data_IF_332220015108
#
_entry.id   IF_332220015108
#
_cell.length_a   1.000
_cell.length_b   1.000
_cell.length_c   1.000
_cell.angle_alpha   90.00
_cell.angle_beta   90.00
_cell.angle_gamma   90.00
#
_symmetry.space_group_name_H-M   'P 1'
#
loop_
_entity.id
_entity.type
_entity.pdbx_description
1 polymer ?
#
# COMPACT_ATOMS: atom_id res chain seq x y z
N UNK A 1 26.24 10.02 14.68
CA UNK A 1 24.72 9.30 14.82
C UNK A 1 23.74 9.44 14.75
N UNK A 2 22.77 9.09 13.37
CA UNK A 2 21.53 9.81 13.33
C UNK A 2 20.73 9.86 14.61
N UNK A 3 19.72 10.24 14.69
CA UNK A 3 18.30 9.66 15.39
C UNK A 3 17.99 8.53 14.59
N UNK A 4 17.25 8.94 13.03
CA UNK A 4 16.47 8.09 12.65
C UNK A 4 17.19 7.87 11.39
N UNK A 5 17.25 6.72 10.82
CA UNK A 5 17.76 5.83 9.29
C UNK A 5 17.04 5.74 8.54
N UNK A 6 16.28 6.62 7.40
CA UNK A 6 15.08 5.59 6.44
C UNK A 6 16.01 4.90 5.15
N UNK A 7 16.08 3.48 5.38
CA UNK A 7 16.05 3.01 3.94
C UNK A 7 15.28 3.04 2.64
N UNK A 8 15.51 4.09 1.95
CA UNK A 8 14.85 4.19 0.37
C UNK A 8 13.88 5.48 0.08
N UNK A 9 13.90 6.04 -0.63
CA UNK A 9 13.54 7.59 -1.43
C UNK A 9 12.38 6.93 -1.97
N UNK A 10 11.51 5.93 -2.00
CA UNK A 10 10.04 6.03 -2.22
C UNK A 10 8.86 6.71 -1.59
N UNK A 11 7.63 6.76 -2.03
CA UNK A 11 7.06 6.84 -1.14
C UNK A 11 6.47 6.62 0.32
N UNK A 12 7.04 5.56 0.76
CA UNK A 12 7.12 5.44 2.08
C UNK A 12 8.41 6.48 2.93
N UNK A 13 9.53 5.96 1.80
CA UNK A 13 10.27 6.81 3.21
C UNK A 13 10.78 8.22 2.60
N UNK A 14 9.85 8.69 1.62
CA UNK A 14 9.63 10.52 1.49
C UNK A 14 8.68 10.87 2.47
N UNK A 15 7.50 10.25 2.67
CA UNK A 15 6.81 10.33 3.59
C UNK A 15 6.87 10.38 5.05
N UNK A 16 7.60 9.44 5.38
CA UNK A 16 8.04 9.15 6.60
C UNK A 16 9.31 10.26 6.78
N UNK A 17 10.11 10.71 6.13
CA UNK A 17 11.05 12.01 5.87
C UNK A 17 10.42 13.62 5.92
N UNK A 18 9.10 13.58 5.42
CA UNK A 18 8.11 14.61 5.66
C UNK A 18 7.73 14.69 6.93
N UNK A 19 7.00 13.77 7.69
CA UNK A 19 7.21 13.59 9.10
C UNK A 19 8.20 13.77 10.01
N UNK A 20 9.14 13.00 9.95
CA UNK A 20 10.50 13.24 10.99
C UNK A 20 11.38 14.93 10.70
N UNK A 21 10.91 15.61 9.60
CA UNK A 21 11.44 17.11 8.87
C UNK A 21 10.58 17.90 9.60
N UNK A 22 9.33 17.85 9.38
CA UNK A 22 8.40 18.33 10.21
C UNK A 22 8.10 18.78 11.57
N UNK A 23 8.49 17.51 12.28
CA UNK A 23 8.87 17.12 13.63
C UNK A 23 10.28 18.08 14.41
N UNK A 24 11.55 18.34 13.48
CA UNK A 24 12.42 18.72 13.68
C UNK A 24 13.25 17.54 13.98
N UNK A 25 13.23 16.30 13.91
CA UNK A 25 13.72 15.20 14.13
C UNK A 25 15.21 15.30 13.38
N UNK A 26 16.26 14.69 14.15
CA UNK A 26 17.51 14.40 13.52
C UNK A 26 17.10 12.70 12.59
N UNK A 27 17.84 13.03 11.29
CA UNK A 27 17.29 12.33 10.49
C UNK A 27 17.90 12.21 8.81
N UNK A 28 18.03 10.84 8.34
CA UNK A 28 18.99 10.63 7.41
C UNK A 28 17.78 9.55 6.57
N UNK A 29 17.52 10.52 5.47
CA UNK A 29 17.13 8.89 4.28
C UNK A 29 18.35 8.85 3.15
N UNK A 30 18.76 7.45 3.48
CA UNK A 30 19.72 6.66 2.06
C UNK A 30 18.84 6.11 1.12
N UNK A 31 18.80 6.40 -0.39
CA UNK A 31 18.72 5.83 -1.48
C UNK A 31 19.71 5.53 -2.51
N UNK A 32 19.37 4.04 -2.76
CA UNK A 32 20.46 3.17 -3.40
C UNK A 32 20.49 3.90 -5.05
N UNK A 33 19.58 4.19 -5.30
CA UNK A 33 19.51 4.95 -6.53
C UNK A 33 19.98 6.43 -6.62
N UNK A 34 20.20 7.04 -7.81
CA UNK A 34 20.94 8.62 -8.24
C UNK A 34 20.07 9.89 -8.13
N UNK A 35 18.26 8.97 -7.77
CA UNK A 35 17.08 9.90 -7.78
C UNK A 35 16.35 9.29 -6.62
N UNK A 36 15.14 10.26 -6.27
CA UNK A 36 14.03 9.42 -5.30
C UNK A 36 12.79 8.92 -6.29
N UNK A 37 11.99 8.22 -6.23
CA UNK A 37 11.03 7.19 -6.89
C UNK A 37 11.31 6.19 -8.02
N UNK A 38 13.00 5.67 -7.68
CA UNK A 38 13.55 4.60 -8.44
C UNK A 38 12.35 3.68 -8.88
N UNK A 39 11.42 3.02 -8.19
CA UNK A 39 10.30 1.82 -8.71
C UNK A 39 9.48 2.44 -9.49
N UNK A 40 8.88 4.08 -9.56
CA UNK A 40 7.85 4.13 -10.43
C UNK A 40 8.89 5.06 -11.74
N UNK A 41 10.01 4.84 -11.67
CA UNK A 41 10.72 5.21 -13.37
C UNK A 41 10.74 4.26 -13.87
N UNK A 42 10.50 2.94 -13.55
CA UNK A 42 10.25 1.78 -13.90
C UNK A 42 8.63 1.00 -14.45
N UNK A 43 8.02 1.60 -13.89
CA UNK A 43 6.62 0.59 -12.81
C UNK A 43 5.52 1.98 -12.51
N UNK A 44 4.44 1.36 -13.45
CA UNK A 44 3.97 0.73 -14.09
C UNK A 44 4.75 0.78 -15.70
N UNK A 45 4.92 -0.39 -16.31
CA UNK A 45 5.87 -0.05 -17.71
C UNK A 45 4.67 0.03 -18.60
N UNK A 46 3.05 0.43 -18.61
CA UNK A 46 2.88 0.85 -19.57
C UNK A 46 2.56 2.44 -19.16
N UNK A 47 3.13 2.66 -18.06
CA UNK A 47 3.09 4.18 -17.50
C UNK A 47 1.74 4.89 -17.14
N UNK A 48 0.67 3.84 -16.76
CA UNK A 48 -0.20 4.09 -16.72
C UNK A 48 -0.61 4.17 -14.83
N UNK A 49 -1.28 4.96 -14.20
CA UNK A 49 -1.22 4.87 -12.94
C UNK A 49 -2.84 4.18 -12.64
N UNK A 50 -2.81 3.27 -11.65
CA UNK A 50 -4.23 3.34 -11.31
C UNK A 50 -4.51 4.21 -9.53
N UNK A 51 -4.85 5.08 -9.59
CA UNK A 51 -4.71 5.86 -8.23
C UNK A 51 -6.04 6.88 -8.24
N UNK A 52 -6.72 6.57 -7.43
CA UNK A 52 -8.40 7.67 -7.04
C UNK A 52 -7.84 8.92 -6.45
N UNK A 53 -6.41 8.80 -5.68
CA UNK A 53 -6.25 9.67 -4.84
C UNK A 53 -5.53 10.93 -5.21
N UNK A 54 -5.99 11.92 -5.21
CA UNK A 54 -5.47 13.37 -5.59
C UNK A 54 -5.01 14.16 -4.38
N UNK A 55 -4.76 13.43 -3.31
CA UNK A 55 -3.74 13.91 -2.10
C UNK A 55 -2.64 12.58 -1.94
N UNK A 56 -2.09 12.08 -2.67
CA UNK A 56 -1.09 11.31 -2.61
C UNK A 56 0.04 11.46 -1.50
N UNK A 57 0.16 12.78 -1.44
CA UNK A 57 1.15 13.33 0.47
C UNK A 57 0.82 14.42 0.99
N UNK A 58 0.89 14.97 1.89
CA UNK A 58 0.27 16.24 2.72
C UNK A 58 1.31 17.09 2.18
N UNK A 59 0.88 17.73 1.42
CA UNK A 59 0.78 18.98 1.09
C UNK A 59 0.89 19.88 0.06
N UNK A 60 0.97 19.82 -0.71
CA UNK A 60 0.47 20.04 -2.60
C UNK A 60 -0.35 18.69 -3.16
N UNK A 61 -1.82 19.42 -3.48
CA UNK A 61 -2.37 18.60 -4.53
C UNK A 61 -1.40 17.85 -5.66
N UNK A 62 -2.01 16.37 -6.05
CA UNK A 62 -1.79 15.73 -7.04
C UNK A 62 -1.90 16.50 -8.32
N UNK A 63 -3.27 17.24 -8.16
CA UNK A 63 -4.09 17.48 -9.16
C UNK A 63 -3.39 18.80 -9.91
N UNK A 64 -1.82 19.21 -9.37
CA UNK A 64 -1.15 20.06 -9.79
C UNK A 64 -0.47 19.28 -11.22
N UNK A 65 -0.25 18.25 -10.95
CA UNK A 65 0.83 17.50 -12.05
C UNK A 65 -0.10 16.91 -13.22
N UNK A 66 -1.45 16.10 -12.61
CA UNK A 66 -2.02 15.43 -13.90
C UNK A 66 -3.49 16.03 -13.25
N UNK A 67 -4.48 15.74 -14.40
CA UNK A 67 -6.15 16.12 -13.78
C UNK A 67 -6.61 14.94 -14.81
N UNK A 68 -5.56 13.98 -15.24
CA UNK A 68 -6.47 12.68 -15.24
C UNK A 68 -7.13 11.67 -14.97
N UNK A 69 -8.10 10.78 -14.52
CA UNK A 69 -8.21 10.06 -13.66
C UNK A 69 -7.34 8.77 -13.73
N UNK A 70 -6.39 8.41 -14.69
CA UNK A 70 -5.64 7.32 -15.00
C UNK A 70 -4.26 8.32 -15.42
N UNK A 71 -3.80 8.93 -14.05
CA UNK A 71 -2.20 9.80 -14.67
C UNK A 71 -0.97 8.90 -14.72
N UNK A 72 -0.13 9.65 -15.71
CA UNK A 72 1.13 9.04 -16.05
C UNK A 72 2.30 9.11 -14.87
N UNK A 73 2.32 7.72 -15.06
CA UNK A 73 3.50 7.50 -13.81
C UNK A 73 4.84 8.18 -13.30
N UNK A 74 4.80 8.97 -15.04
CA UNK A 74 6.21 10.09 -14.91
C UNK A 74 5.36 11.66 -13.99
N UNK A 75 4.26 11.55 -13.99
CA UNK A 75 3.36 12.78 -13.42
C UNK A 75 3.84 12.28 -11.61
N UNK A 76 3.61 11.44 -11.44
CA UNK A 76 4.11 10.67 -9.89
C UNK A 76 5.21 10.92 -9.86
N UNK A 77 6.71 10.75 -10.64
CA UNK A 77 7.83 10.92 -10.43
C UNK A 77 7.87 12.63 -10.12
N UNK A 78 7.39 13.53 -10.94
CA UNK A 78 7.91 14.63 -10.60
C UNK A 78 7.27 15.13 -9.30
N UNK A 79 5.78 14.64 -9.12
CA UNK A 79 5.73 14.91 -7.21
C UNK A 79 6.34 14.71 -6.43
N UNK A 80 6.83 13.40 -7.20
CA UNK A 80 8.08 12.93 -6.04
C UNK A 80 9.26 13.33 -5.81
N UNK A 81 9.72 13.96 -6.93
CA UNK A 81 10.95 14.49 -6.84
C UNK A 81 10.66 15.88 -6.04
N UNK A 82 9.79 16.68 -6.37
CA UNK A 82 9.45 18.03 -5.51
C UNK A 82 8.85 18.12 -4.36
N UNK A 83 8.53 16.94 -3.84
CA UNK A 83 8.21 16.00 -2.69
C UNK A 83 9.94 16.00 -1.63
N UNK A 84 10.42 15.52 -2.53
CA UNK A 84 11.92 15.35 -2.08
C UNK A 84 12.60 16.32 -1.75
N UNK A 85 12.74 17.35 -2.32
CA UNK A 85 13.57 18.70 -2.12
C UNK A 85 13.83 19.00 -1.08
N UNK A 86 13.33 19.37 0.28
CA UNK A 86 13.21 19.94 1.58
C UNK A 86 13.51 18.95 2.39
N UNK A 87 13.60 17.09 2.02
CA UNK A 87 14.31 16.62 2.99
C UNK A 87 15.59 16.09 3.25
N UNK A 88 16.49 15.66 3.99
CA UNK A 88 18.04 15.47 3.84
C UNK A 88 17.91 13.86 3.17
N UNK A 89 18.15 13.72 2.44
CA UNK A 89 18.79 12.21 0.96
C UNK A 89 19.64 12.00 1.22
N UNK A 90 20.39 11.33 0.87
CA UNK A 90 21.77 10.53 0.19
C UNK A 90 21.63 9.70 -0.45
N UNK A 91 21.84 9.55 -2.09
CA UNK A 91 21.55 9.13 -3.79
C UNK A 91 22.83 8.43 -3.33
N UNK A 92 22.76 7.60 -4.22
CA UNK A 92 23.98 6.88 -4.20
C UNK A 92 24.36 5.77 -3.36
N UNK A 93 23.73 5.19 -2.31
CA UNK A 93 24.09 4.83 -1.06
C UNK A 93 23.30 3.81 -0.78
N UNK A 94 23.50 2.68 -1.83
CA UNK A 94 22.91 1.27 -1.28
C UNK A 94 23.24 0.65 -0.21
N UNK A 95 22.50 -0.14 0.89
CA UNK A 95 22.27 -0.75 2.05
C UNK A 95 22.43 -1.97 1.78
N UNK A 96 23.50 -2.62 2.24
CA UNK A 96 23.72 -4.42 2.24
C UNK A 96 23.08 -4.92 3.61
N UNK A 97 23.97 -4.05 4.32
CA UNK A 97 24.40 -4.26 5.80
C UNK A 97 23.72 -3.26 6.85
N UNK A 98 22.43 -2.85 7.45
CA UNK A 98 22.48 -2.20 8.90
C UNK A 98 23.44 -1.43 9.94
N UNK A 99 24.43 -2.34 10.10
CA UNK A 99 25.53 -2.57 10.96
C UNK A 99 26.11 -1.59 10.69
N UNK A 100 26.64 -1.08 9.47
CA UNK A 100 27.25 -0.03 9.14
C UNK A 100 27.38 1.69 9.68
N UNK A 101 25.46 1.38 9.57
CA UNK A 101 24.84 3.04 10.39
C UNK A 101 24.70 3.10 11.52
N UNK A 102 25.33 4.53 12.27
CA UNK A 102 25.12 4.56 13.45
C UNK A 102 23.95 5.21 13.47
N UNK A 103 22.55 4.52 14.16
CA UNK A 103 21.09 5.28 14.07
C UNK A 103 20.66 4.70 15.26
N UNK A 104 19.68 5.47 16.13
CA UNK A 104 18.91 5.07 17.10
C UNK A 104 17.75 3.76 16.69
N UNK A 105 17.11 4.68 15.86
CA UNK A 105 15.90 3.95 14.93
C UNK A 105 16.21 3.73 13.81
N UNK A 106 15.50 2.30 13.00
CA UNK A 106 16.10 2.23 11.31
C UNK A 106 14.45 2.20 10.97
N UNK A 107 14.09 2.91 9.85
CA UNK A 107 13.16 2.54 9.28
C UNK A 107 13.59 1.83 7.92
N UNK A 108 12.69 0.67 7.71
CA UNK A 108 13.19 0.17 6.56
C UNK A 108 12.18 0.39 5.41
N UNK A 109 12.36 0.83 3.94
CA UNK A 109 11.26 1.63 3.20
C UNK A 109 11.82 1.20 1.80
N UNK A 110 12.08 0.48 1.50
CA UNK A 110 12.74 -0.47 0.33
C UNK A 110 12.13 -0.85 -0.83
N UNK A 111 10.72 -0.71 -0.18
CA UNK A 111 9.72 -1.22 -1.57
C UNK A 111 9.07 -2.72 -1.53
N UNK A 112 9.43 -3.08 -2.62
CA UNK A 112 8.71 -4.17 -3.33
C UNK A 112 9.97 -4.19 -4.66
N UNK A 113 10.06 -6.14 -4.63
CA UNK A 113 10.99 -6.03 -6.64
C UNK A 113 9.65 -7.12 -6.99
N UNK A 114 10.38 -7.28 -8.34
CA UNK A 114 9.45 -8.19 -9.12
C UNK A 114 9.51 -10.12 -8.90
N UNK A 115 8.13 -10.63 -8.35
CA UNK A 115 8.18 -11.72 -7.55
C UNK A 115 8.10 -13.20 -8.83
N UNK A 116 8.86 -13.78 -8.99
CA UNK A 116 9.02 -14.73 -9.65
C UNK A 116 8.19 -15.76 -8.84
N UNK A 117 7.04 -16.96 -8.64
CA UNK A 117 6.46 -18.05 -8.17
C UNK A 117 7.06 -19.60 -8.81
N UNK A 118 7.38 -20.15 -7.69
CA UNK A 118 8.13 -21.27 -8.18
C UNK A 118 6.62 -22.50 -8.94
N UNK A 119 6.54 -21.87 -10.01
CA UNK A 119 5.83 -22.47 -11.40
C UNK A 119 7.11 -23.37 -12.08
N UNK A 120 7.42 -25.00 -11.96
CA UNK A 120 7.87 -24.89 -12.90
C UNK A 120 8.31 -24.75 -14.28
N UNK A 121 9.69 -24.35 -14.89
CA UNK A 121 9.65 -23.68 -16.33
C UNK A 121 9.07 -22.08 -16.51
N UNK A 122 8.88 -21.34 -15.57
CA UNK A 122 8.51 -20.10 -15.72
C UNK A 122 9.66 -19.43 -15.81
N UNK A 123 10.54 -20.02 -15.73
CA UNK A 123 12.11 -18.57 -15.74
C UNK A 123 12.51 -18.85 -17.50
N UNK A 124 11.92 -19.84 -18.13
CA UNK A 124 11.71 -18.96 -19.68
C UNK A 124 11.01 -18.27 -20.27
N UNK A 125 9.83 -17.76 -18.82
CA UNK A 125 9.05 -16.62 -19.52
C UNK A 125 9.55 -15.37 -19.60
N UNK A 126 8.99 -14.47 -20.32
CA UNK A 126 9.36 -12.92 -20.07
C UNK A 126 8.47 -12.26 -18.74
N UNK A 127 9.69 -11.65 -17.89
CA UNK A 127 8.60 -11.28 -16.55
C UNK A 127 8.07 -9.38 -17.15
N UNK A 128 6.97 -9.25 -16.15
CA UNK A 128 6.69 -7.75 -16.35
C UNK A 128 7.04 -7.21 -16.71
N UNK A 129 8.86 -6.99 -15.77
CA UNK A 129 9.97 -5.76 -15.55
C UNK A 129 10.44 -6.07 -17.08
N UNK A 130 10.46 -7.08 -17.95
CA UNK A 130 11.74 -6.98 -18.84
C UNK A 130 10.71 -7.25 -20.51
N UNK A 131 9.34 -7.60 -20.55
CA UNK A 131 8.70 -7.50 -21.53
C UNK A 131 8.67 -6.25 -22.05
N UNK A 132 8.21 -6.40 -23.57
CA UNK A 132 8.25 -5.13 -24.57
C UNK A 132 6.69 -4.61 -24.41
N UNK A 133 6.82 -3.01 -24.12
CA UNK A 133 5.94 -2.70 -24.29
C UNK A 133 4.87 -2.20 -25.25
N UNK A 134 5.99 -2.44 -26.30
CA UNK A 134 5.52 -2.19 -27.48
C UNK A 134 4.66 -3.47 -28.27
N UNK A 135 3.41 -3.39 -28.43
CA UNK A 135 2.62 -4.55 -28.22
C UNK A 135 2.46 -5.08 -30.09
N UNK A 136 3.42 -4.14 -31.14
CA UNK A 136 3.85 -5.17 -32.53
C UNK A 136 4.90 -5.81 -32.02
N UNK A 137 5.56 -6.13 -31.19
CA UNK A 137 6.50 -7.34 -31.19
C UNK A 137 5.51 -8.60 -30.54
N UNK A 138 4.47 -8.08 -30.31
CA UNK A 138 3.48 -9.58 -30.15
C UNK A 138 2.28 -9.88 -31.39
N UNK A 139 2.51 -9.38 -31.85
CA UNK A 139 1.74 -8.93 -33.61
C UNK A 139 1.00 -10.33 -34.08
N UNK A 140 0.07 -10.95 -34.05
CA UNK A 140 -0.65 -12.02 -34.69
C UNK A 140 0.23 -13.57 -33.59
N UNK A 141 0.54 -13.34 -32.54
CA UNK A 141 1.04 -13.95 -31.91
C UNK A 141 0.00 -14.52 -30.82
N UNK A 142 -0.20 -15.69 -29.92
CA UNK A 142 -0.34 -16.17 -28.92
C UNK A 142 0.20 -15.75 -27.75
N UNK A 143 -0.23 -15.42 -26.89
CA UNK A 143 0.45 -14.55 -25.43
C UNK A 143 -0.49 -14.67 -24.29
N UNK A 144 0.25 -15.99 -23.58
CA UNK A 144 0.28 -15.84 -21.94
C UNK A 144 0.55 -15.37 -21.28
N UNK A 145 -0.55 -14.84 -20.65
CA UNK A 145 -0.21 -14.25 -19.30
C UNK A 145 -0.77 -14.64 -18.02
N UNK A 146 0.54 -14.52 -17.34
CA UNK A 146 0.32 -15.23 -16.02
C UNK A 146 0.15 -14.32 -14.98
N UNK A 147 -0.97 -14.45 -14.43
CA UNK A 147 -1.17 -13.11 -12.53
C UNK A 147 -2.19 -12.42 -13.26
N UNK A 148 -3.28 -11.86 -12.60
CA UNK A 148 -4.66 -11.79 -12.18
C UNK A 148 -4.35 -10.12 -11.51
N UNK A 149 -3.73 -9.70 -11.64
CA UNK A 149 -3.58 -8.16 -11.10
C UNK A 149 -3.32 -7.08 -11.83
N UNK A 150 -2.91 -5.73 -11.20
CA UNK A 150 -3.22 -4.64 -11.87
C UNK A 150 -1.94 -4.82 -13.74
N UNK A 151 -0.82 -5.40 -13.12
CA UNK A 151 0.12 -5.61 -13.49
C UNK A 151 -0.45 -6.33 -15.07
N UNK A 152 -0.65 -7.28 -14.77
CA UNK A 152 -1.39 -8.43 -15.84
C UNK A 152 -2.57 -8.43 -17.03
N UNK A 153 -3.49 -7.44 -15.90
CA UNK A 153 -4.37 -6.57 -17.12
C UNK A 153 -3.84 -5.51 -17.77
N UNK A 154 -3.06 -4.94 -17.05
CA UNK A 154 -2.34 -3.50 -18.08
C UNK A 154 -1.89 -4.13 -19.22
N UNK A 155 -1.46 -5.35 -19.11
CA UNK A 155 -0.21 -5.72 -20.00
C UNK A 155 -1.35 -6.53 -21.45
N UNK A 156 -2.65 -6.95 -20.38
CA UNK A 156 -3.48 -7.67 -21.78
C UNK A 156 -4.08 -7.23 -22.74
N UNK A 157 -4.60 -5.35 -21.94
CA UNK A 157 -5.24 -4.17 -22.58
C UNK A 157 -4.00 -3.91 -23.69
N UNK A 158 -3.06 -3.79 -23.07
CA UNK A 158 -2.16 -3.40 -24.38
C UNK A 158 -1.75 -3.82 -25.71
N UNK A 159 -1.90 -5.84 -25.25
CA UNK A 159 -1.77 -6.70 -25.80
C UNK A 159 -2.83 -7.02 -26.68
N UNK A 160 -3.94 -6.64 -26.46
CA UNK A 160 -5.27 -7.06 -26.97
C UNK A 160 -5.71 -6.88 -28.33
N UNK A 161 -5.45 -5.81 -28.90
CA UNK A 161 -5.84 -5.06 -29.92
C UNK A 161 -4.53 -5.95 -31.26
N UNK A 162 -3.39 -6.34 -30.82
CA UNK A 162 -2.63 -6.69 -31.99
C UNK A 162 -2.26 -8.43 -32.09
N UNK A 163 -2.14 -8.71 -31.01
CA UNK A 163 -2.50 -10.12 -30.42
C UNK A 163 -3.32 -11.15 -31.40
N UNK A 164 -2.90 -12.36 -31.90
CA UNK A 164 -4.08 -13.25 -32.13
C UNK A 164 -4.66 -14.08 -30.95
N UNK A 165 -4.22 -14.06 -29.88
CA UNK A 165 -4.60 -14.24 -28.39
C UNK A 165 -4.42 -13.77 -27.39
N UNK A 166 -4.82 -13.09 -26.66
CA UNK A 166 -4.23 -12.86 -25.20
C UNK A 166 -5.15 -13.57 -24.03
N UNK A 167 -4.18 -14.38 -23.53
CA UNK A 167 -5.40 -15.26 -22.71
C UNK A 167 -4.88 -15.14 -20.99
N UNK A 168 -4.90 -14.63 -20.22
CA UNK A 168 -4.68 -14.26 -19.03
C UNK A 168 -5.21 -15.41 -18.26
N UNK A 169 -4.32 -15.63 -16.97
CA UNK A 169 -4.46 -16.69 -16.40
C UNK A 169 -4.23 -16.75 -14.76
N UNK A 170 -4.89 -17.13 -13.60
CA UNK A 170 -4.27 -16.90 -12.43
C UNK A 170 -3.39 -17.73 -12.32
N UNK A 171 -3.87 -18.49 -10.84
CA UNK A 171 -2.51 -19.74 -9.90
C UNK A 171 -3.37 -20.68 -10.89
N UNK A 172 -3.63 -20.73 -11.98
CA UNK A 172 -4.05 -22.37 -12.27
C UNK A 172 -2.94 -23.21 -13.37
N UNK A 173 -2.03 -22.17 -13.51
CA UNK A 173 -0.67 -22.92 -14.02
C UNK A 173 0.05 -23.60 -13.19
N UNK A 174 0.31 -24.86 -13.80
CA UNK A 174 1.45 -25.94 -13.04
C UNK A 174 2.15 -25.82 -13.58
N UNK A 175 2.84 -26.13 -14.81
CA UNK A 175 3.67 -26.54 -15.46
C UNK A 175 4.14 -25.34 -17.04
N UNK A 176 5.16 -24.69 -17.34
CA UNK A 176 5.50 -24.19 -18.35
C UNK A 176 6.67 -25.14 -18.84
N UNK A 177 6.76 -25.68 -19.94
CA UNK A 177 7.77 -26.17 -20.94
C UNK A 177 7.63 -25.29 -22.56
N UNK A 178 9.02 -25.97 -22.71
CA UNK A 178 9.48 -24.35 -24.15
C UNK A 178 9.81 -25.35 -25.00
N UNK A 179 9.25 -25.65 -25.93
CA UNK A 179 9.05 -26.82 -27.28
C UNK A 179 9.36 -25.80 -29.17
N UNK A 180 11.29 -25.58 -28.76
CA UNK A 180 11.59 -24.61 -29.62
C UNK A 180 11.36 -23.49 -29.37
N UNK A 181 10.28 -23.22 -30.14
CA UNK A 181 10.14 -21.26 -30.54
C UNK A 181 8.34 -21.18 -30.04
N UNK A 182 7.88 -22.65 -29.39
CA UNK A 182 6.89 -22.32 -28.55
C UNK A 182 6.88 -22.52 -26.95
N UNK A 183 5.54 -22.05 -26.20
CA UNK A 183 5.57 -22.68 -24.45
C UNK A 183 4.25 -23.58 -24.86
N UNK A 184 4.65 -24.87 -23.81
CA UNK A 184 3.20 -25.58 -23.46
C UNK A 184 2.91 -25.46 -22.25
N UNK A 185 1.92 -25.00 -22.20
CA UNK A 185 1.54 -24.79 -20.43
C UNK A 185 0.49 -25.49 -20.23
N UNK A 186 0.83 -26.26 -19.03
CA UNK A 186 -0.34 -27.09 -18.03
C UNK A 186 -1.59 -26.18 -17.28
N UNK A 187 -2.11 -25.73 -17.83
CA UNK A 187 -3.71 -25.14 -16.53
C UNK A 187 -4.63 -26.08 -16.38
N UNK A 188 -4.48 -25.82 -14.96
CA UNK A 188 -5.62 -27.00 -14.00
C UNK A 188 -7.30 -26.58 -14.58
N UNK A 189 -7.46 -27.22 -14.85
CA UNK A 189 -9.10 -27.68 -15.16
C UNK A 189 -9.12 -27.33 -16.74
N UNK A 190 -8.11 -26.73 -17.62
CA UNK A 190 -8.02 -27.07 -18.88
C UNK A 190 -7.14 -27.84 -19.96
N UNK A 191 -5.87 -28.66 -19.18
CA UNK A 191 -5.30 -29.46 -19.99
C UNK A 191 -4.03 -28.28 -20.47
N UNK A 192 -3.20 -28.83 -21.14
CA UNK A 192 -2.26 -28.38 -22.34
C UNK A 192 -2.44 -27.21 -22.76
N UNK A 193 -2.15 -26.34 -23.39
CA UNK A 193 -2.90 -25.22 -24.28
C UNK A 193 -1.07 -24.98 -24.69
N UNK A 194 -0.94 -24.38 -25.65
CA UNK A 194 0.22 -23.48 -26.61
C UNK A 194 0.24 -22.24 -26.92
N UNK A 195 1.15 -21.91 -26.55
CA UNK A 195 1.70 -20.39 -26.57
C UNK A 195 2.66 -19.61 -27.14
N UNK A 196 2.62 -18.58 -28.31
CA UNK A 196 4.15 -18.24 -28.42
C UNK A 196 4.70 -17.36 -28.03
N UNK A 197 4.44 -16.89 -26.71
CA UNK A 197 5.25 -16.23 -25.40
C UNK A 197 4.18 -16.12 -24.02
N UNK A 198 4.99 -16.49 -23.52
CA UNK A 198 4.66 -16.05 -21.88
C UNK A 198 4.89 -15.12 -21.63
N UNK A 199 4.30 -14.41 -20.64
CA UNK A 199 4.72 -12.93 -19.74
C UNK A 199 4.36 -13.24 -18.60
N UNK A 200 5.12 -13.42 -17.57
CA UNK A 200 4.71 -13.46 -15.96
C UNK A 200 4.27 -11.88 -15.39
N UNK A 201 3.55 -11.96 -15.22
CA UNK A 201 2.56 -10.52 -14.71
C UNK A 201 2.64 -11.03 -12.77
N UNK A 202 3.44 -11.72 -12.35
CA UNK A 202 2.97 -12.46 -11.11
C UNK A 202 3.04 -11.19 -9.66
N UNK A 203 2.86 -10.03 -9.95
CA UNK A 203 3.46 -8.88 -8.77
C UNK A 203 4.43 -9.33 -8.39
N UNK A 204 4.63 -8.33 -7.32
CA UNK A 204 5.73 -8.12 -6.60
C UNK A 204 6.09 -8.31 -4.80
N UNK A 205 7.36 -8.33 -4.36
CA UNK A 205 7.02 -8.99 -2.57
C UNK A 205 8.49 -7.96 -2.21
N UNK A 206 8.16 -7.48 -0.83
CA UNK A 206 8.80 -7.01 -0.16
C UNK A 206 10.18 -7.65 0.21
N UNK A 207 11.38 -6.73 -0.06
CA UNK A 207 12.32 -7.52 0.19
C UNK A 207 12.74 -7.32 1.42
N UNK A 208 13.21 -8.36 2.01
CA UNK A 208 13.11 -8.68 3.09
C UNK A 208 14.67 -8.70 3.82
N UNK A 209 15.83 -8.48 3.13
CA UNK A 209 16.98 -8.59 3.11
C UNK A 209 17.47 -7.76 4.40
N UNK A 210 16.63 -6.65 4.92
CA UNK A 210 17.04 -5.94 5.75
C UNK A 210 16.52 -5.95 7.11
N UNK A 211 15.68 -6.97 6.70
CA UNK A 211 14.49 -7.22 8.43
C UNK A 211 15.33 -7.79 9.59
N UNK A 212 15.45 -6.85 10.39
CA UNK A 212 16.12 -7.40 11.75
C UNK A 212 15.47 -6.83 13.00
N UNK A 213 16.08 -7.47 14.05
CA UNK A 213 14.88 -7.23 15.38
C UNK A 213 15.56 -5.75 15.75
N UNK A 214 14.25 -5.27 15.98
CA UNK A 214 14.65 -3.38 16.27
C UNK A 214 14.05 -2.52 15.00
N UNK A 215 14.56 -2.90 13.82
CA UNK A 215 14.23 -2.30 12.79
C UNK A 215 12.29 -1.90 12.38
N UNK A 216 11.83 -0.63 12.08
CA UNK A 216 10.75 -0.82 11.76
C UNK A 216 10.79 -0.58 10.35
N UNK A 217 9.38 -1.54 9.60
CA UNK A 217 9.56 -2.19 8.42
C UNK A 217 8.09 -1.06 8.01
N UNK A 218 8.29 0.10 6.86
CA UNK A 218 7.18 0.63 6.46
C UNK A 218 6.99 0.37 5.41
N UNK A 219 5.41 -0.37 4.50
CA UNK A 219 5.37 -0.78 3.70
C UNK A 219 3.99 -0.42 3.12
N UNK A 220 3.57 -0.64 2.61
CA UNK A 220 1.64 -0.74 1.88
C UNK A 220 1.08 -0.97 0.36
N UNK A 221 -0.06 -1.30 0.00
CA UNK A 221 -0.20 -2.09 -1.06
C UNK A 221 -0.51 -0.61 -2.26
N UNK A 222 -0.94 0.20 -1.68
CA UNK A 222 -0.92 1.29 -2.39
C UNK A 222 -0.32 2.49 -1.59
N UNK A 223 -0.18 3.83 -2.59
CA UNK A 223 0.49 4.81 -2.06
C UNK A 223 -0.48 5.92 -0.79
N UNK A 224 -1.73 5.64 -0.96
CA UNK A 224 -2.82 6.08 -0.05
C UNK A 224 -2.16 4.60 1.59
N UNK A 225 -1.80 3.69 1.21
CA UNK A 225 -2.26 2.96 2.44
C UNK A 225 -0.57 3.05 3.09
N UNK A 226 0.38 3.43 2.62
CA UNK A 226 1.54 4.03 2.72
C UNK A 226 1.59 5.04 3.67
N UNK A 227 1.28 5.95 3.31
CA UNK A 227 0.58 7.37 4.06
C UNK A 227 0.43 7.60 5.43
N UNK A 228 -0.85 6.27 5.68
CA UNK A 228 -1.40 6.26 6.85
C UNK A 228 -0.38 5.47 7.53
N UNK A 229 0.22 3.94 6.75
CA UNK A 229 1.52 3.61 7.65
C UNK A 229 2.51 4.71 8.25
N UNK A 230 2.98 5.48 7.20
CA UNK A 230 4.01 6.08 7.94
C UNK A 230 3.78 7.23 8.90
N UNK A 231 2.20 7.73 9.17
CA UNK A 231 1.75 8.52 10.34
C UNK A 231 1.75 7.95 11.22
N UNK A 232 1.06 6.87 11.32
CA UNK A 232 1.00 5.92 12.53
C UNK A 232 2.71 5.41 12.98
N UNK A 233 3.39 4.74 12.03
CA UNK A 233 4.46 4.90 12.65
C UNK A 233 5.45 6.09 13.40
N UNK A 234 4.80 7.20 12.42
CA UNK A 234 5.93 8.11 13.34
C UNK A 234 5.37 8.40 14.52
N UNK A 235 3.56 8.76 14.68
CA UNK A 235 3.21 8.87 15.88
C UNK A 235 3.41 8.05 17.18
N UNK A 236 3.91 6.88 16.80
CA UNK A 236 4.35 5.50 17.65
C UNK A 236 5.72 6.09 18.21
N UNK A 237 6.56 6.24 17.38
CA UNK A 237 8.17 6.67 17.09
C UNK A 237 8.16 8.02 18.24
N UNK A 238 7.35 8.96 17.97
CA UNK A 238 6.94 10.31 18.88
C UNK A 238 6.45 10.01 20.00
N UNK A 239 5.57 9.37 20.47
CA UNK A 239 5.21 8.99 21.68
C UNK A 239 6.16 7.65 22.68
N UNK A 240 6.66 7.18 21.94
CA UNK A 240 7.74 6.19 22.69
C UNK A 240 8.69 6.67 23.18
N UNK A 241 9.41 7.86 22.57
CA UNK A 241 10.93 8.04 21.90
C UNK A 241 11.01 10.06 22.09
N UNK A 242 9.67 10.21 22.31
CA UNK A 242 9.82 11.92 22.57
C UNK A 242 8.97 12.40 23.51
N UNK A 243 7.87 11.88 23.80
CA UNK A 243 6.59 12.00 24.85
C UNK A 243 5.92 12.79 23.95
N UNK A 244 5.59 12.65 23.08
CA UNK A 244 4.76 13.47 22.78
C UNK A 244 3.14 12.60 22.16
N UNK A 245 2.43 12.94 22.90
CA UNK A 245 0.91 12.48 23.20
C UNK A 245 0.18 11.72 21.50
N UNK A 246 -0.40 10.90 21.70
CA UNK A 246 -1.27 10.31 20.28
C UNK A 246 -2.33 11.12 19.97
N UNK A 247 -2.47 12.14 18.34
CA UNK A 247 -3.91 12.76 18.80
C UNK A 247 -4.92 12.62 19.09
N UNK A 248 -5.51 13.30 19.69
CA UNK A 248 -7.24 12.56 19.88
C UNK A 248 -7.63 13.98 19.27
N UNK A 249 -9.10 13.62 19.28
CA UNK A 249 -10.57 14.56 19.38
C UNK A 249 -11.32 14.14 20.65
N UNK A 250 -11.78 15.34 20.99
CA UNK A 250 -12.98 15.29 21.87
C UNK A 250 -14.11 14.98 21.52
N UNK A 251 -15.21 13.91 21.89
CA UNK A 251 -16.50 13.56 21.04
C UNK A 251 -17.02 13.68 22.51
N UNK A 252 -18.61 13.96 21.94
CA UNK A 252 -20.04 13.58 23.16
C UNK A 252 -20.08 12.29 22.92
N UNK A 253 -19.86 11.32 24.21
CA UNK A 253 -20.16 10.43 24.70
C UNK A 253 -21.68 10.00 24.65
N UNK A 254 -21.91 9.60 23.34
CA UNK A 254 -23.19 9.49 22.29
C UNK A 254 -23.08 8.26 21.61
N UNK A 255 -23.69 7.05 21.77
CA UNK A 255 -23.56 6.41 19.83
C UNK A 255 -23.82 7.24 18.67
N UNK A 256 -24.83 8.12 19.02
CA UNK A 256 -24.90 8.64 17.35
C UNK A 256 -23.84 9.70 17.31
N UNK A 257 -23.20 10.16 18.09
CA UNK A 257 -22.33 11.00 17.80
C UNK A 257 -20.84 10.57 17.18
N UNK A 258 -20.43 9.28 18.31
CA UNK A 258 -19.33 8.19 17.90
C UNK A 258 -19.35 7.86 16.01
N UNK A 259 -20.69 7.11 15.87
CA UNK A 259 -21.13 6.28 14.88
C UNK A 259 -21.59 7.58 13.48
N UNK A 260 -21.85 8.46 13.85
CA UNK A 260 -22.07 9.68 12.61
C UNK A 260 -20.04 10.22 12.47
N UNK A 261 -19.46 10.59 13.48
CA UNK A 261 -18.07 10.71 13.08
C UNK A 261 -17.06 9.72 12.63
N UNK A 262 -17.04 8.36 13.30
CA UNK A 262 -16.07 7.16 12.78
C UNK A 262 -17.14 6.46 11.49
N UNK A 263 -18.33 7.07 11.21
CA UNK A 263 -18.76 6.00 9.72
C UNK A 263 -18.38 6.88 8.43
N UNK A 264 -17.92 8.55 9.04
CA UNK A 264 -17.99 8.84 8.34
C UNK A 264 -16.20 8.61 7.15
N UNK A 265 -15.26 8.32 7.98
CA UNK A 265 -13.66 8.28 8.13
C UNK A 265 -13.51 6.73 8.07
N UNK A 266 -14.03 5.58 8.33
CA UNK A 266 -13.32 4.70 8.54
C UNK A 266 -13.43 3.49 7.02
N UNK A 267 -14.26 4.09 6.49
CA UNK A 267 -13.97 3.59 4.85
C UNK A 267 -12.45 3.98 4.50
N UNK A 268 -11.77 5.05 5.10
CA UNK A 268 -10.43 5.68 4.62
C UNK A 268 -9.32 5.39 5.19
N UNK A 269 -9.26 4.45 6.49
CA UNK A 269 -8.12 3.74 7.49
C UNK A 269 -8.09 2.11 7.03
N UNK A 270 -6.65 1.87 6.63
CA UNK A 270 -6.43 1.40 6.10
C UNK A 270 -6.23 -0.14 7.36
N UNK A 271 -6.53 -1.32 6.77
CA UNK A 271 -5.99 -2.56 7.45
C UNK A 271 -4.78 -2.75 8.70
N UNK A 272 -4.92 -2.74 9.60
CA UNK A 272 -4.08 -2.98 10.31
C UNK A 272 -3.56 -1.68 11.31
N UNK A 273 -4.62 -0.55 10.95
CA UNK A 273 -5.08 0.42 12.02
C UNK A 273 -6.18 0.58 12.05
N UNK A 274 -6.73 1.59 13.25
CA UNK A 274 -7.90 1.16 13.57
C UNK A 274 -8.37 2.52 14.33
N UNK A 275 -9.43 3.01 14.39
CA UNK A 275 -10.33 4.07 15.58
C UNK A 275 -9.68 3.37 17.33
N UNK A 276 -9.38 4.00 17.67
CA UNK A 276 -9.44 3.98 19.16
C UNK A 276 -10.92 4.79 20.19
N UNK A 277 -11.68 4.22 20.53
CA UNK A 277 -12.30 5.14 21.44
C UNK A 277 -12.19 4.84 23.33
N UNK A 278 -11.88 6.09 23.98
CA UNK A 278 -11.79 5.82 25.06
C UNK A 278 -12.61 6.74 25.70
N UNK A 279 -13.65 6.21 26.33
CA UNK A 279 -14.91 6.81 27.55
C UNK A 279 -14.65 7.71 28.33
N UNK A 280 -15.01 8.64 28.75
CA UNK A 280 -14.32 9.82 29.58
C UNK A 280 -15.48 10.11 30.39
N UNK A 281 -16.51 9.29 31.09
CA UNK A 281 -17.75 10.53 31.74
C UNK A 281 -18.66 10.80 30.09
N UNK A 282 -18.98 12.01 29.97
CA UNK A 282 -19.64 12.76 29.40
C UNK A 282 -18.89 12.77 28.07
N UNK A 283 -17.87 12.52 27.91
CA UNK A 283 -16.73 12.94 26.79
C UNK A 283 -16.15 11.41 26.56
N UNK A 284 -15.54 11.22 25.11
CA UNK A 284 -14.75 10.37 24.41
C UNK A 284 -14.08 10.57 23.74
N UNK A 285 -12.79 10.66 24.56
CA UNK A 285 -11.37 10.21 23.30
C UNK A 285 -11.25 9.53 21.89
N UNK A 286 -11.44 10.06 21.16
CA UNK A 286 -11.04 9.50 19.69
C UNK A 286 -9.66 9.77 19.47
N UNK A 287 -9.21 8.49 19.18
CA UNK A 287 -7.84 8.20 19.03
C UNK A 287 -7.82 7.91 17.10
N UNK A 288 -7.25 8.43 16.21
CA UNK A 288 -7.12 8.33 14.93
C UNK A 288 -5.77 7.36 14.47
N UNK A 289 -6.13 6.26 13.62
CA UNK A 289 -5.14 5.22 13.22
C UNK A 289 -3.88 5.10 14.27
N UNK A 290 -4.94 4.14 15.30
CA UNK A 290 -3.73 3.92 16.31
C UNK A 290 -3.50 2.27 15.55
N UNK A 291 -2.34 1.50 16.12
CA UNK A 291 -2.18 0.16 16.33
C UNK A 291 -3.25 -0.22 16.67
N UNK A 292 -3.49 -1.67 16.06
CA UNK A 292 -4.80 -2.51 16.60
C UNK A 292 -4.56 -3.41 17.91
N UNK A 293 -3.25 -3.00 18.40
CA UNK A 293 -2.29 -3.59 19.49
C UNK A 293 -2.65 -2.80 20.77
N UNK A 294 -2.75 -1.62 20.69
CA UNK A 294 -3.08 -0.41 22.07
C UNK A 294 -4.34 -1.18 22.86
N UNK A 295 -4.22 -1.53 23.99
CA UNK A 295 -5.97 -1.85 24.51
C UNK A 295 -6.78 -0.91 25.69
N UNK A 296 -6.30 0.58 25.82
CA UNK A 296 -7.15 1.43 26.53
C UNK A 296 -8.37 1.79 26.17
N UNK A 297 -8.89 1.07 25.37
CA UNK A 297 -10.42 1.41 24.86
C UNK A 297 -10.91 0.71 23.78
N UNK A 298 -11.80 0.66 22.86
CA UNK A 298 -12.42 -0.19 22.42
C UNK A 298 -12.14 0.32 20.92
N UNK A 299 -11.69 -0.48 20.13
CA UNK A 299 -10.95 -0.61 18.74
C UNK A 299 -12.18 -0.83 17.45
N UNK A 300 -12.15 0.34 16.72
CA UNK A 300 -13.53 -0.14 15.62
C UNK A 300 -12.33 0.19 14.17
N UNK A 301 -12.53 -0.87 13.69
CA UNK A 301 -12.06 -0.92 12.95
C UNK A 301 -12.31 -0.64 10.98
N UNK A 302 -11.86 -0.53 9.99
CA UNK A 302 -12.59 -0.23 8.83
C UNK A 302 -13.86 -1.23 8.10
N UNK A 303 -13.53 -2.57 8.57
CA UNK A 303 -14.14 -3.54 8.68
C UNK A 303 -15.35 -4.19 9.67
N UNK A 304 -15.16 -3.82 10.86
CA UNK A 304 -16.66 -3.67 11.38
C UNK A 304 -17.51 -2.31 11.37
N UNK A 305 -17.00 -1.51 10.90
CA UNK A 305 -17.81 -0.53 9.96
C UNK A 305 -18.45 -0.29 9.07
N UNK A 306 -17.46 -1.22 7.63
CA UNK A 306 -18.68 -1.34 6.73
C UNK A 306 -19.42 -2.69 6.72
N UNK A 307 -19.18 -3.70 8.01
CA UNK A 307 -19.88 -4.41 8.15
C UNK A 307 -21.50 -4.07 8.22
N UNK A 308 -21.95 -3.15 9.62
CA UNK A 308 -22.66 -2.48 9.97
C UNK A 308 -23.48 -1.47 9.08
N UNK A 309 -22.68 -0.68 8.23
CA UNK A 309 -23.21 -0.02 7.06
C UNK A 309 -23.86 -0.75 6.10
N UNK A 310 -22.89 -1.44 5.77
CA UNK A 310 -23.96 -2.77 4.67
C UNK A 310 -25.46 -3.19 5.44
N UNK A 311 -25.84 -3.53 7.04
CA UNK A 311 -26.78 -3.88 7.38
C UNK A 311 -27.68 -2.23 7.59
N UNK A 312 -27.02 -1.59 7.67
CA UNK A 312 -27.98 -0.32 7.58
C UNK A 312 -29.23 0.00 6.49
N UNK A 313 -29.05 -0.66 5.24
CA UNK A 313 -30.36 -0.68 4.49
C UNK A 313 -31.27 -1.53 4.57
N UNK A 314 -30.75 -2.69 5.22
CA UNK A 314 -31.91 -3.42 6.02
C UNK A 314 -32.31 -2.78 7.42
N UNK A 315 -32.17 -2.12 8.40
CA UNK A 315 -32.04 -1.09 9.11
C UNK A 315 -33.31 -0.42 8.87
N UNK A 316 -33.10 -0.05 7.93
CA UNK A 316 -34.00 1.25 6.98
C UNK A 316 -35.28 0.95 6.47
N UNK A 317 -35.23 -0.28 5.85
CA UNK A 317 -36.39 -1.16 5.55
C UNK A 317 -37.04 -1.33 6.70
N UNK A 318 -36.12 -2.32 7.47
CA UNK A 318 -37.58 -2.89 8.70
C UNK A 318 -37.33 -1.44 9.78
N UNK A 319 -37.80 -0.43 9.58
CA UNK A 319 -37.73 0.77 10.59
C UNK A 319 -37.26 0.19 11.91
N UNK A 320 -36.36 0.08 11.94
CA UNK A 320 -35.10 -0.24 13.51
C UNK A 320 -35.45 1.07 13.65
N UNK A 321 -35.83 0.88 15.13
CA UNK A 321 -35.43 2.81 16.00
C UNK A 321 -33.84 2.82 16.30
N UNK A 322 -33.07 1.96 16.00
CA UNK A 322 -31.70 2.88 16.64
C UNK A 322 -30.30 1.99 14.87
N UNK A 323 -30.11 2.90 14.13
CA UNK A 323 -29.35 2.16 13.47
C UNK A 323 -28.13 1.16 13.86
N UNK A 324 -27.98 -0.02 13.41
CA UNK A 324 -26.95 -1.09 13.40
C UNK A 324 -25.60 -0.94 14.25
N UNK A 325 -24.88 0.48 13.82
CA UNK A 325 -23.77 1.09 14.13
C UNK A 325 -24.03 1.72 15.56
N UNK A 326 -24.80 2.45 15.55
CA UNK A 326 -25.54 2.76 16.87
C UNK A 326 -25.77 2.33 17.96
N UNK A 327 -25.79 0.86 17.55
CA UNK A 327 -25.98 -0.34 18.11
C UNK A 327 -25.24 -1.04 18.94
N UNK A 328 -24.10 -0.59 17.65
CA UNK A 328 -22.68 -1.39 18.24
C UNK A 328 -22.19 -0.29 19.50
N UNK A 329 -22.16 0.85 18.75
CA UNK A 329 -21.23 1.87 20.09
C UNK A 329 -21.91 1.79 21.29
N UNK A 330 -23.56 1.62 21.34
CA UNK A 330 -24.37 1.91 22.83
C UNK A 330 -23.92 0.34 23.52
N UNK A 331 -23.87 -0.83 22.75
CA UNK A 331 -23.52 -1.96 23.69
C UNK A 331 -21.92 -1.86 23.97
N UNK A 332 -20.79 -1.31 23.49
CA UNK A 332 -19.67 -1.06 23.63
C UNK A 332 -19.38 0.03 24.96
N UNK A 333 -20.11 1.26 25.01
CA UNK A 333 -20.61 2.25 26.15
C UNK A 333 -21.10 1.73 27.23
N UNK A 334 -21.91 0.80 27.31
CA UNK A 334 -22.83 -0.07 28.30
C UNK A 334 -21.45 -0.97 29.03
N UNK A 335 -20.50 -1.70 28.56
CA UNK A 335 -19.30 -1.93 29.06
C UNK A 335 -18.61 -1.07 29.81
N UNK A 336 -19.44 -1.41 31.70
CA UNK A 336 -18.30 -0.58 32.39
C UNK A 336 -16.88 -1.19 31.88
N UNK A 337 -15.78 0.19 32.06
CA UNK A 337 -14.05 0.50 31.92
C UNK A 337 -13.90 -0.34 33.35
N UNK A 338 -13.43 -1.25 33.15
CA UNK A 338 -12.38 -2.11 34.38
C UNK A 338 -11.51 -0.93 34.62
N UNK A 339 -11.27 -0.19 35.83
CA UNK A 339 -10.50 0.80 36.16
C UNK A 339 -9.00 0.50 36.06
#
# INVERSE_FOLDING_TARGET
MVEYLVVGAGPAGLQMGRFLHGAGRDYLIVEAGPEPAGFFRRFPRHRVLSTDDNWLFDGAPFTRYSKRSFPDADDLVRYLEDFARPLNIRYGTPVDDLGRYRARHVVVATGKKPHLPAIPGIEHAETYATASTDPTAYAGRRVLIIGRGHSAFETADNLSATTRLTHTVGRSVQRIVKEGDEFVATIDGTGELRYDDVIACTGFRRDTALDAPGVHVLTGDSIKAIRHAARALHRSLEAEHHGVPWPHRKLRNRPDSLAATIATRAGKIPDGLADVVVPQGQHALLYDEMPTTERNGFVVTSTQVRHYRRNELIAVERRLHRKPLEKFFSQQLAVPCIA
#
